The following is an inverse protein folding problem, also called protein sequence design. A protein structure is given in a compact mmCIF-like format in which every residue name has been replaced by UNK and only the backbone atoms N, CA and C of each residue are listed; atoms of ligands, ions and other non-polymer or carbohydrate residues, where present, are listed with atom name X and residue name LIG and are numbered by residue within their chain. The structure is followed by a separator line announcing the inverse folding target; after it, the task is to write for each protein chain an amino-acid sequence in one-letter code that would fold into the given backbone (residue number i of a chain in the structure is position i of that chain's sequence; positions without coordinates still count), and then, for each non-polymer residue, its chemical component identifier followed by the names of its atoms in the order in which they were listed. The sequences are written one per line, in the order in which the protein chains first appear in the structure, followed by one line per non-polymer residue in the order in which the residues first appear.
data_IF_116188907473
#
_entry.id   IF_116188907473
#
_cell.length_a   1.000
_cell.length_b   1.000
_cell.length_c   1.000
_cell.angle_alpha   90.00
_cell.angle_beta   90.00
_cell.angle_gamma   90.00
#
_symmetry.space_group_name_H-M   'P 1'
#
loop_
_entity.id
_entity.type
_entity.pdbx_description
1 polymer ?
#
# COMPACT_ATOMS: atom_id res chain seq x y z
N UNK A 1 14.11 4.08 27.12
CA UNK A 1 13.22 3.84 26.44
C UNK A 1 13.24 3.35 24.90
N UNK A 2 12.42 3.18 23.89
CA UNK A 2 12.82 2.57 22.58
C UNK A 2 13.08 3.79 22.01
N UNK A 3 13.68 3.82 19.86
CA UNK A 3 13.78 4.54 19.33
C UNK A 3 12.16 4.53 18.34
N UNK A 4 11.38 5.08 18.48
CA UNK A 4 10.46 4.62 17.10
C UNK A 4 10.99 5.86 16.25
N UNK A 5 10.10 5.30 14.73
CA UNK A 5 10.18 5.58 13.70
C UNK A 5 9.01 5.64 12.98
N UNK A 6 8.88 7.01 12.18
CA UNK A 6 7.88 7.10 10.97
C UNK A 6 8.71 7.79 9.63
N UNK A 7 8.17 6.93 8.62
CA UNK A 7 8.56 6.32 7.30
C UNK A 7 7.81 7.99 6.67
N UNK A 8 8.96 8.77 6.35
CA UNK A 8 8.47 10.47 5.76
C UNK A 8 9.41 10.28 4.07
N UNK A 9 8.24 11.31 3.22
CA UNK A 9 8.77 11.22 2.19
C UNK A 9 8.68 13.10 2.35
N UNK A 10 9.99 13.53 2.07
CA UNK A 10 10.65 15.17 2.25
C UNK A 10 10.39 15.39 1.24
N UNK A 11 10.17 15.16 0.17
CA UNK A 11 9.61 15.83 -1.33
C UNK A 11 8.06 15.99 -1.47
N UNK A 12 7.67 15.38 -1.38
CA UNK A 12 5.87 15.48 -1.37
C UNK A 12 5.52 15.68 0.04
N UNK A 13 5.85 15.68 0.87
CA UNK A 13 5.58 16.09 2.06
C UNK A 13 4.33 14.81 2.78
N UNK A 14 4.55 13.84 2.95
CA UNK A 14 3.88 13.01 2.71
C UNK A 14 4.13 11.86 4.28
N UNK A 15 3.85 11.17 5.33
CA UNK A 15 4.08 10.62 5.91
C UNK A 15 3.27 9.33 5.91
N UNK A 16 4.16 7.84 6.93
CA UNK A 16 3.27 6.97 7.04
C UNK A 16 3.37 6.78 8.47
N UNK A 17 2.36 6.71 9.26
CA UNK A 17 2.44 6.63 10.44
C UNK A 17 2.29 4.95 10.97
N UNK A 18 2.90 4.26 11.42
CA UNK A 18 3.13 3.09 12.07
C UNK A 18 1.93 2.36 12.46
N UNK A 19 1.55 3.22 13.89
CA UNK A 19 0.06 3.09 14.33
C UNK A 19 -1.10 2.92 14.04
N UNK A 20 -1.13 3.47 12.97
CA UNK A 20 -2.44 3.71 11.67
C UNK A 20 -2.27 2.59 11.37
N UNK A 21 -1.05 1.64 10.78
CA UNK A 21 -0.96 0.47 10.39
C UNK A 21 -1.34 -0.65 11.35
N UNK A 22 -1.68 -0.31 12.50
CA UNK A 22 -1.87 -1.72 13.30
C UNK A 22 -0.25 -2.14 14.03
N UNK A 23 0.53 -1.56 13.57
CA UNK A 23 2.40 -2.03 13.91
C UNK A 23 2.53 -1.12 15.17
N UNK A 24 4.16 -2.03 15.18
CA UNK A 24 4.90 -0.89 16.48
C UNK A 24 5.78 0.05 15.55
N UNK A 25 6.47 1.13 16.21
CA UNK A 25 7.14 1.91 15.62
C UNK A 25 8.53 1.99 15.55
N UNK A 26 8.82 0.71 16.22
CA UNK A 26 10.37 0.34 16.82
C UNK A 26 11.07 -0.16 15.54
N UNK A 27 12.39 0.17 14.86
CA UNK A 27 13.62 -0.20 13.80
C UNK A 27 12.82 -1.85 13.68
N UNK A 28 13.05 -2.49 14.47
CA UNK A 28 12.91 -4.18 14.70
C UNK A 28 11.25 -4.30 14.14
N UNK A 29 10.32 -3.93 14.50
CA UNK A 29 8.87 -4.02 14.14
C UNK A 29 8.95 -3.37 13.09
N UNK A 30 9.73 -2.96 12.13
CA UNK A 30 9.34 -2.52 10.84
C UNK A 30 9.99 -3.51 10.54
N UNK A 31 11.31 -3.90 10.74
CA UNK A 31 11.81 -4.99 9.36
C UNK A 31 11.37 -6.39 10.26
N UNK A 32 10.77 -6.74 11.06
CA UNK A 32 9.89 -8.32 11.03
C UNK A 32 8.38 -8.47 10.45
N UNK A 33 7.67 -7.24 10.21
CA UNK A 33 6.48 -6.93 10.22
C UNK A 33 5.96 -6.64 8.66
N UNK A 34 4.65 -6.38 8.30
CA UNK A 34 4.06 -5.70 6.77
C UNK A 34 4.21 -4.52 6.42
N UNK A 35 4.78 -4.05 7.79
CA UNK A 35 5.01 -2.50 7.58
C UNK A 35 6.44 -2.28 7.02
N UNK A 36 7.73 -3.08 6.89
CA UNK A 36 8.74 -2.67 6.26
C UNK A 36 8.32 -2.96 4.51
N UNK A 37 7.75 -4.17 4.66
CA UNK A 37 7.07 -4.72 3.03
C UNK A 37 6.56 -3.69 2.69
N UNK A 38 6.00 -2.64 2.82
CA UNK A 38 5.11 -1.30 2.40
C UNK A 38 5.90 -0.53 1.46
N UNK A 39 7.28 -0.38 1.89
CA UNK A 39 8.03 -0.04 0.65
C UNK A 39 7.92 -0.25 -0.85
N UNK A 40 7.52 -1.85 -0.60
CA UNK A 40 7.86 -2.40 -2.16
C UNK A 40 6.55 -1.96 -2.61
N UNK A 41 5.74 -0.98 -2.55
CA UNK A 41 4.60 -0.96 -2.93
C UNK A 41 4.91 0.97 -3.20
N UNK A 42 5.36 1.56 -1.84
CA UNK A 42 5.46 3.07 -2.19
C UNK A 42 6.37 3.40 -3.23
N UNK A 43 7.66 2.68 -3.45
CA UNK A 43 8.73 2.82 -4.15
C UNK A 43 8.95 2.27 -5.29
N UNK A 44 8.20 1.82 -5.78
CA UNK A 44 7.58 0.50 -6.56
C UNK A 44 7.67 2.01 -8.63
N UNK A 45 8.61 1.42 -8.88
CA UNK A 45 8.44 1.63 -10.27
C UNK A 45 8.92 0.95 -11.70
N UNK A 46 7.63 1.25 -12.23
CA UNK A 46 7.24 0.25 -13.46
C UNK A 46 6.16 0.58 -14.34
N UNK A 47 6.52 0.25 -15.80
CA UNK A 47 5.76 0.41 -16.62
C UNK A 47 4.32 -0.45 -16.89
N UNK A 48 4.23 -0.91 -15.82
CA UNK A 48 3.24 -2.45 -15.16
C UNK A 48 2.76 -3.43 -16.82
N UNK A 49 4.50 -3.88 -17.45
CA UNK A 49 4.37 -4.95 -18.43
C UNK A 49 4.16 -6.70 -17.90
N UNK A 50 4.68 -6.42 -16.52
CA UNK A 50 5.08 -7.91 -16.43
C UNK A 50 4.72 -8.52 -15.10
N UNK A 51 4.01 -10.07 -15.45
CA UNK A 51 3.66 -10.78 -14.37
C UNK A 51 4.17 -10.32 -13.05
N UNK A 52 2.98 -10.37 -12.28
CA UNK A 52 2.86 -9.67 -10.82
C UNK A 52 3.24 -8.80 -10.15
N UNK A 53 2.78 -7.65 -11.13
CA UNK A 53 2.64 -6.36 -10.65
C UNK A 53 1.19 -6.06 -9.83
N UNK A 54 1.10 -4.48 -9.84
CA UNK A 54 -0.36 -3.78 -9.45
C UNK A 54 -1.06 -3.58 -10.95
N UNK A 55 -2.10 -4.41 -10.93
CA UNK A 55 -3.00 -4.29 -12.13
C UNK A 55 -4.29 -3.58 -11.01
N UNK A 56 -4.54 -2.22 -10.88
CA UNK A 56 -5.48 -1.57 -10.04
C UNK A 56 -6.99 -2.03 -10.36
N UNK A 57 -7.73 -1.65 -9.39
CA UNK A 57 -8.98 -1.64 -8.96
C UNK A 57 -10.24 -2.05 -9.83
N UNK A 58 -9.96 -2.69 -10.58
CA UNK A 58 -11.41 -3.22 -11.45
C UNK A 58 -11.80 -4.53 -10.51
N UNK A 59 -13.25 -4.64 -10.77
CA UNK A 59 -14.27 -5.85 -10.12
C UNK A 59 -12.69 -6.88 -10.81
N UNK A 60 -13.03 -8.48 -10.12
CA UNK A 60 -12.89 -9.50 -11.05
C UNK A 60 -13.93 -9.96 -10.62
N UNK A 61 -14.98 -9.24 -11.13
CA UNK A 61 -16.75 -9.33 -11.58
C UNK A 61 -16.96 -9.82 -13.04
N UNK A 62 -16.78 -10.98 -13.60
CA UNK A 62 -16.92 -10.92 -14.92
C UNK A 62 -18.31 -11.47 -14.46
N UNK A 63 -19.56 -10.89 -14.88
CA UNK A 63 -20.81 -11.54 -14.68
C UNK A 63 -21.33 -12.36 -15.76
N UNK A 64 -21.47 -13.49 -15.35
CA UNK A 64 -21.34 -14.60 -16.41
C UNK A 64 -22.70 -14.98 -16.50
N UNK A 65 -22.90 -13.89 -17.35
CA UNK A 65 -24.64 -14.33 -17.87
C UNK A 65 -24.29 -15.49 -19.26
N UNK A 66 -24.14 -16.51 -18.53
CA UNK A 66 -24.38 -17.78 -19.33
C UNK A 66 -24.99 -18.99 -18.71
N UNK A 67 -26.57 -18.83 -19.57
CA UNK A 67 -27.25 -20.48 -19.03
C UNK A 67 -26.19 -21.43 -20.32
N UNK A 68 -25.62 -21.98 -19.66
CA UNK A 68 -24.89 -23.14 -20.87
C UNK A 68 -24.15 -24.21 -19.63
N UNK A 69 -24.84 -25.05 -19.47
CA UNK A 69 -24.19 -26.32 -18.19
C UNK A 69 -22.73 -27.00 -19.00
N UNK A 70 -22.02 -25.94 -18.82
CA UNK A 70 -20.42 -27.26 -19.24
C UNK A 70 -18.99 -26.25 -18.30
N UNK A 71 -18.76 -26.98 -17.52
CA UNK A 71 -18.14 -26.67 -16.40
C UNK A 71 -16.29 -26.38 -16.91
N UNK A 72 -16.23 -26.68 -18.10
CA UNK A 72 -15.02 -26.81 -18.69
C UNK A 72 -14.67 -25.64 -19.42
N UNK A 73 -15.89 -24.91 -19.68
CA UNK A 73 -16.05 -23.27 -20.54
C UNK A 73 -15.35 -22.26 -19.34
N UNK A 74 -16.02 -22.50 -17.93
CA UNK A 74 -15.65 -21.48 -17.03
C UNK A 74 -14.12 -21.79 -16.53
N UNK A 75 -13.57 -22.66 -16.34
CA UNK A 75 -12.28 -22.98 -16.15
C UNK A 75 -11.37 -22.38 -17.07
N UNK A 76 -11.65 -22.44 -18.71
CA UNK A 76 -10.79 -22.06 -19.36
C UNK A 76 -10.75 -20.30 -19.48
N UNK A 77 -12.04 -19.94 -19.34
CA UNK A 77 -12.27 -18.32 -19.38
C UNK A 77 -11.62 -17.97 -17.82
N UNK A 78 -11.46 -18.20 -17.05
CA UNK A 78 -10.94 -17.99 -15.75
C UNK A 78 -9.39 -18.31 -15.74
N UNK A 79 -9.05 -19.43 -16.82
CA UNK A 79 -7.40 -19.45 -16.92
C UNK A 79 -7.04 -18.21 -17.85
N UNK A 80 -8.06 -17.93 -18.93
CA UNK A 80 -8.28 -17.53 -19.98
C UNK A 80 -7.83 -15.69 -19.08
N UNK A 81 -8.59 -15.18 -18.30
CA UNK A 81 -9.14 -14.26 -17.70
C UNK A 81 -7.75 -14.22 -17.07
N UNK A 82 -6.65 -14.84 -16.12
CA UNK A 82 -5.35 -14.69 -15.59
C UNK A 82 -4.70 -14.78 -16.45
N UNK A 83 -4.42 -15.30 -17.12
CA UNK A 83 -3.45 -15.05 -18.62
C UNK A 83 -3.20 -13.70 -19.50
N UNK A 84 -4.45 -13.26 -19.52
CA UNK A 84 -4.90 -11.92 -20.25
C UNK A 84 -4.43 -10.82 -19.98
N UNK A 85 -4.06 -11.13 -18.27
CA UNK A 85 -3.35 -9.92 -17.11
C UNK A 85 -1.93 -9.75 -17.37
N UNK A 86 -1.17 -10.89 -18.14
CA UNK A 86 -0.29 -10.32 -18.43
C UNK A 86 0.06 -9.09 -19.55
N UNK A 87 0.76 -8.06 -18.99
CA UNK A 87 0.87 -6.94 -19.72
C UNK A 87 -0.54 -6.27 -20.19
N UNK A 88 -1.19 -6.10 -19.29
CA UNK A 88 -2.36 -5.03 -19.53
C UNK A 88 -2.16 -3.71 -18.60
N UNK A 89 -1.75 -2.73 -19.59
CA UNK A 89 -1.47 -1.33 -18.55
C UNK A 89 -3.00 -0.93 -18.20
N UNK A 90 -2.94 -1.53 -16.98
CA UNK A 90 -3.89 -0.77 -15.82
C UNK A 90 -3.26 0.74 -15.59
N UNK A 91 -4.45 1.57 -15.61
CA UNK A 91 -4.40 3.34 -15.20
C UNK A 91 -4.50 3.16 -13.58
N UNK A 92 -3.42 2.93 -13.14
CA UNK A 92 -4.02 3.58 -11.38
C UNK A 92 -4.57 4.61 -11.09
N UNK A 93 -5.81 4.89 -10.61
CA UNK A 93 -6.23 5.64 -10.52
C UNK A 93 -5.53 7.01 -9.84
N UNK A 94 -5.80 8.63 -10.14
CA UNK A 94 -4.89 9.50 -9.64
C UNK A 94 -4.16 9.88 -8.48
N UNK A 95 -5.43 8.97 -7.55
CA UNK A 95 -5.19 8.73 -6.35
C UNK A 95 -4.58 7.95 -5.65
N UNK A 96 -3.80 7.11 -6.09
CA UNK A 96 -2.95 6.18 -5.88
C UNK A 96 -1.66 6.77 -4.82
N UNK A 97 -1.35 5.66 -4.11
CA UNK A 97 -0.16 5.75 -3.14
C UNK A 97 0.87 4.61 -3.96
N UNK A 98 0.70 3.77 -4.86
CA UNK A 98 1.55 3.12 -5.36
C UNK A 98 2.38 3.52 -6.33
N UNK A 99 3.66 3.42 -6.10
CA UNK A 99 4.68 3.85 -6.80
C UNK A 99 5.03 5.47 -6.54
N UNK A 100 4.32 5.81 -5.51
CA UNK A 100 3.84 7.79 -5.86
C UNK A 100 5.26 8.39 -5.06
N UNK A 101 6.16 7.57 -4.33
CA UNK A 101 7.34 7.77 -3.73
C UNK A 101 8.43 7.29 -4.66
N UNK A 102 8.70 6.86 -5.89
CA UNK A 102 9.19 6.23 -6.52
C UNK A 102 10.17 7.47 -7.12
N UNK A 103 11.51 7.55 -6.63
CA UNK A 103 12.56 8.88 -6.75
C UNK A 103 12.37 9.90 -6.27
N UNK A 104 11.52 10.05 -5.42
CA UNK A 104 11.64 10.93 -4.25
C UNK A 104 13.29 10.64 -3.20
N UNK A 105 13.10 11.21 -2.24
CA UNK A 105 14.10 11.29 -1.28
C UNK A 105 13.10 10.67 0.22
N UNK A 106 12.70 9.85 0.48
CA UNK A 106 12.56 9.20 1.38
C UNK A 106 12.99 8.71 2.91
N UNK A 107 12.88 8.70 3.76
CA UNK A 107 13.67 8.50 5.28
C UNK A 107 12.80 7.61 6.24
N UNK A 108 13.00 6.91 6.88
CA UNK A 108 12.76 6.18 8.05
C UNK A 108 13.35 7.33 8.96
N UNK A 109 12.64 7.97 9.89
CA UNK A 109 12.68 9.16 10.90
C UNK A 109 12.53 8.48 12.20
N UNK A 110 13.61 8.70 13.17
CA UNK A 110 13.59 8.22 14.39
C UNK A 110 12.71 9.52 15.28
N UNK A 111 12.56 9.43 16.31
CA UNK A 111 11.75 10.36 17.45
C UNK A 111 13.38 11.15 18.11
N UNK A 112 14.50 10.25 18.12
CA UNK A 112 15.52 11.28 18.86
C UNK A 112 16.58 11.78 17.62
N UNK A 113 15.76 11.86 16.34
CA UNK A 113 16.53 13.01 15.40
C UNK A 113 16.90 13.85 15.62
N UNK A 114 17.74 14.37 15.06
CA UNK A 114 17.86 15.84 15.36
C UNK A 114 16.98 17.05 14.92
N UNK A 115 16.68 16.67 13.97
CA UNK A 115 15.87 17.14 13.21
C UNK A 115 14.57 17.44 13.73
N UNK A 116 14.40 17.01 15.00
CA UNK A 116 12.69 16.99 15.19
C UNK A 116 11.54 16.71 14.24
N UNK A 117 11.86 16.10 13.14
CA UNK A 117 10.92 15.87 11.92
C UNK A 117 10.25 14.81 12.37
N UNK A 118 10.45 13.41 13.37
CA UNK A 118 9.50 12.84 13.91
C UNK A 118 7.97 13.44 14.14
N UNK A 119 8.58 14.59 14.98
CA UNK A 119 7.37 15.38 16.06
C UNK A 119 6.48 16.09 15.03
N UNK A 120 7.52 17.14 14.02
CA UNK A 120 6.79 18.17 13.56
C UNK A 120 6.46 17.91 11.96
N UNK A 121 5.02 17.38 12.13
CA UNK A 121 4.70 16.52 10.94
C UNK A 121 3.46 16.86 10.61
N UNK A 122 2.96 17.97 11.23
CA UNK A 122 1.55 18.62 11.12
C UNK A 122 1.35 19.15 9.73
N UNK A 123 2.46 19.58 9.03
CA UNK A 123 2.64 20.08 7.51
C UNK A 123 2.25 19.20 6.25
N UNK A 124 2.83 17.80 7.14
CA UNK A 124 2.69 16.04 6.14
C UNK A 124 1.55 15.63 6.11
N UNK A 125 1.20 15.08 4.98
CA UNK A 125 -0.15 14.34 4.93
C UNK A 125 -0.07 13.17 5.17
N UNK A 126 -0.94 12.58 6.28
CA UNK A 126 -0.46 11.40 6.67
C UNK A 126 -1.24 10.57 5.25
N UNK A 127 -0.75 9.20 4.78
CA UNK A 127 -0.92 8.31 3.77
C UNK A 127 -1.35 7.22 4.10
N UNK A 128 -1.22 7.04 5.66
CA UNK A 128 -1.34 5.42 6.04
C UNK A 128 -2.52 4.67 5.48
N UNK A 129 -3.61 5.52 5.96
CA UNK A 129 -5.18 5.06 5.54
C UNK A 129 -5.20 4.43 3.86
N UNK A 130 -5.02 5.17 2.95
CA UNK A 130 -4.76 4.66 1.39
C UNK A 130 -4.04 3.74 1.17
N UNK A 131 -2.64 3.52 1.87
CA UNK A 131 -1.72 2.72 1.77
C UNK A 131 -2.18 1.29 2.62
N UNK A 132 -2.58 1.39 3.82
CA UNK A 132 -3.38 0.21 4.25
C UNK A 132 -4.62 -0.07 3.17
N UNK A 133 -5.13 0.24 2.84
CA UNK A 133 -6.37 -0.08 1.34
C UNK A 133 -5.99 -0.77 0.50
N UNK A 134 -4.79 0.10 -0.07
CA UNK A 134 -4.16 -0.56 -1.26
C UNK A 134 -3.13 -2.09 -1.41
N UNK A 135 -2.72 -1.89 -0.16
CA UNK A 135 -1.68 -2.90 0.66
C UNK A 135 -2.38 -4.22 0.31
N UNK A 136 -3.68 -3.88 1.29
CA UNK A 136 -4.42 -5.03 1.45
C UNK A 136 -5.57 -5.67 0.52
N UNK A 137 -5.12 -5.04 -0.57
CA UNK A 137 -6.22 -5.37 -1.79
C UNK A 137 -4.69 -6.15 -2.78
N UNK A 138 -4.03 -5.88 -2.60
CA UNK A 138 -2.47 -5.87 -3.17
C UNK A 138 -2.45 -7.53 -2.81
N UNK A 139 -2.20 -7.73 -1.88
CA UNK A 139 -1.25 -8.97 -1.23
C UNK A 139 -2.41 -9.93 -0.45
N UNK A 140 -3.49 -9.73 -0.33
CA UNK A 140 -4.57 -10.62 -0.44
C UNK A 140 -4.57 -11.80 0.66
N UNK A 141 -3.60 -11.80 1.59
CA UNK A 141 -3.17 -12.52 2.54
C UNK A 141 -3.95 -12.36 4.47
N UNK A 142 -4.86 -12.77 4.34
CA UNK A 142 -5.13 -12.07 6.00
C UNK A 142 -4.06 -11.94 7.00
N UNK A 143 -3.15 -12.84 6.89
CA UNK A 143 -2.00 -12.69 8.08
C UNK A 143 -1.11 -11.38 7.58
N UNK A 144 -1.18 -10.63 6.84
CA UNK A 144 -0.46 -9.84 6.45
C UNK A 144 -1.31 -8.31 6.06
N UNK A 145 -2.43 -8.61 6.80
CA UNK A 145 -3.63 -7.36 6.26
C UNK A 145 -2.81 -6.11 7.36
N UNK A 146 -2.67 -4.55 7.27
CA UNK A 146 -3.01 -3.43 7.66
C UNK A 146 -3.95 -2.97 8.35
N UNK A 147 -4.05 -2.36 9.50
CA UNK A 147 -5.53 -1.62 9.80
C UNK A 147 -5.53 -0.75 8.55
N UNK A 148 -6.75 -0.42 8.34
CA UNK A 148 -6.94 1.00 7.75
C UNK A 148 -7.56 1.93 8.82
N UNK A 149 -7.92 1.96 9.76
CA UNK A 149 -8.29 2.96 10.90
C UNK A 149 -7.25 4.03 11.24
N UNK A 150 -7.46 4.91 11.54
CA UNK A 150 -6.59 6.01 12.20
C UNK A 150 -6.34 5.72 13.75
N UNK A 151 -5.04 5.71 14.12
CA UNK A 151 -4.61 5.90 15.09
C UNK A 151 -5.02 6.81 16.29
N UNK A 152 -5.27 6.61 17.28
CA UNK A 152 -5.89 8.17 17.92
C UNK A 152 -5.36 8.98 17.83
N UNK A 153 -4.22 9.51 17.97
CA UNK A 153 -3.14 10.47 18.09
C UNK A 153 -3.56 11.23 16.57
N UNK A 154 -4.10 10.56 15.17
CA UNK A 154 -4.02 10.85 14.14
C UNK A 154 -5.30 11.28 13.55
N UNK A 155 -6.37 10.81 14.63
CA UNK A 155 -7.85 10.55 14.08
C UNK A 155 -8.27 12.04 14.65
N UNK A 156 -7.48 12.63 15.31
CA UNK A 156 -8.08 14.41 15.35
C UNK A 156 -6.99 15.57 14.83
N UNK A 157 -6.49 14.81 13.69
CA UNK A 157 -5.80 15.60 12.62
C UNK A 157 -7.05 15.57 11.36
N UNK A 158 -7.94 15.12 11.44
CA UNK A 158 -9.10 14.74 9.94
C UNK A 158 -9.95 15.40 10.16
N UNK A 159 -10.83 15.76 11.53
CA UNK A 159 -12.10 16.69 11.67
C UNK A 159 -11.42 18.60 11.23
#
# INVERSE_FOLDING_TARGET
MGQYFKAVNLNIQEYVCPWCLGGGARLWEWAVSPHGAIFTLLLRKSDRSGGGDVYGSGPLAYELSGDSDDDNVELAAVILAAMSREGQPVCSPADTVIGRWAGDSVALIGDYDSSDLHDNLDSYRNISPELAREWNQFVELPQMRLNEEPCADCAEQSA
#
